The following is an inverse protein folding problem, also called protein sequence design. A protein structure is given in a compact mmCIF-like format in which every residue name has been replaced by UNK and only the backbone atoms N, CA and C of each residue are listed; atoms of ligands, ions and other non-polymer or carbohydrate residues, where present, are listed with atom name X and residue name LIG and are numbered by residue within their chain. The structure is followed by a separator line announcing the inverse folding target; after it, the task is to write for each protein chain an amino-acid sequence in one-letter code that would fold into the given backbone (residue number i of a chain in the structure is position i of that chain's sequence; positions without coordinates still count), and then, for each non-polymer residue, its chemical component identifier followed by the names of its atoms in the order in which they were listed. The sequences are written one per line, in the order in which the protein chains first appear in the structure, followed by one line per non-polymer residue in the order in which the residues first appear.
data_IF_171394480737
#
_entry.id   IF_171394480737
#
_cell.length_a   1.000
_cell.length_b   1.000
_cell.length_c   1.000
_cell.angle_alpha   90.00
_cell.angle_beta   90.00
_cell.angle_gamma   90.00
#
_symmetry.space_group_name_H-M   'P 1'
#
loop_
_entity.id
_entity.type
_entity.pdbx_description
1 polymer ?
#
# COMPACT_ATOMS: atom_id res chain seq x y z
N UNK A 1 12.37 -21.46 32.23
CA UNK A 1 12.23 -20.65 31.70
C UNK A 1 11.23 -20.38 30.73
N UNK A 2 10.30 -18.92 30.23
CA UNK A 2 8.94 -19.48 29.26
C UNK A 2 9.69 -18.95 28.17
N UNK A 3 8.67 -19.26 27.01
CA UNK A 3 8.57 -18.39 25.69
C UNK A 3 7.94 -17.37 24.90
N UNK A 4 7.83 -16.40 25.14
CA UNK A 4 7.57 -15.17 25.25
C UNK A 4 6.87 -15.17 23.53
N UNK A 5 5.78 -15.59 23.05
CA UNK A 5 4.99 -15.86 21.38
C UNK A 5 4.45 -14.64 21.84
N UNK A 6 5.02 -14.08 20.67
CA UNK A 6 4.60 -12.27 20.96
C UNK A 6 3.45 -12.57 19.52
N UNK A 7 2.44 -13.04 19.97
CA UNK A 7 1.20 -12.69 18.53
C UNK A 7 0.44 -11.63 18.45
N UNK A 8 1.41 -10.58 17.73
CA UNK A 8 0.25 -9.59 17.23
C UNK A 8 -0.59 -9.82 16.83
N UNK A 9 -1.77 -9.74 17.58
CA UNK A 9 -3.27 -9.88 16.85
C UNK A 9 -4.07 -8.61 16.56
N UNK A 10 -3.44 -8.75 14.67
CA UNK A 10 -3.64 -7.54 13.78
C UNK A 10 -5.59 -7.48 13.65
N UNK A 11 -6.01 -6.40 14.29
CA UNK A 11 -7.08 -6.02 13.78
C UNK A 11 -7.83 -6.89 12.88
N UNK A 12 -9.06 -6.68 12.73
CA UNK A 12 -9.60 -7.92 11.06
C UNK A 12 -9.60 -5.88 10.21
N UNK A 13 -8.99 -5.65 9.85
CA UNK A 13 -9.05 -4.88 8.79
C UNK A 13 -9.55 -5.29 7.56
N UNK A 14 -10.13 -4.14 6.68
CA UNK A 14 -11.11 -4.55 5.50
C UNK A 14 -10.57 -5.03 4.03
N UNK A 15 -9.20 -4.98 3.99
CA UNK A 15 -8.42 -5.81 3.20
C UNK A 15 -7.98 -7.14 2.75
N UNK A 16 -8.86 -7.32 1.92
CA UNK A 16 -8.40 -8.96 1.28
C UNK A 16 -7.36 -9.14 1.05
N UNK A 17 -6.59 -8.33 0.53
CA UNK A 17 -5.48 -8.51 -0.09
C UNK A 17 -4.76 -6.97 -0.02
N UNK A 18 -3.79 -7.30 0.28
CA UNK A 18 -2.16 -5.70 0.14
C UNK A 18 -1.04 -6.53 -0.19
N UNK A 19 -0.69 -5.75 -1.48
CA UNK A 19 0.84 -6.48 -2.15
C UNK A 19 1.30 -4.95 -1.71
N UNK A 20 2.42 -5.17 -1.56
CA UNK A 20 3.83 -4.00 -1.64
C UNK A 20 4.57 -4.98 -2.65
N UNK A 21 4.62 -4.08 -3.98
CA UNK A 21 5.42 -4.69 -4.86
C UNK A 21 6.53 -3.44 -4.93
N UNK A 22 7.95 -4.08 -5.08
CA UNK A 22 8.97 -2.90 -4.92
C UNK A 22 9.59 -3.62 -6.24
N UNK A 23 10.10 -2.62 -7.50
CA UNK A 23 10.52 -3.59 -8.89
C UNK A 23 11.77 -4.40 -8.91
N UNK A 24 11.53 -5.02 -9.28
CA UNK A 24 12.75 -6.70 -9.02
C UNK A 24 14.09 -6.23 -9.46
N UNK A 25 14.00 -5.52 -10.41
CA UNK A 25 15.21 -4.84 -10.83
C UNK A 25 16.30 -4.35 -10.10
N UNK A 26 15.64 -3.46 -9.10
CA UNK A 26 16.68 -3.03 -8.24
C UNK A 26 16.95 -3.54 -6.61
N UNK A 27 18.22 -3.43 -6.47
CA UNK A 27 18.80 -4.50 -5.37
C UNK A 27 19.22 -3.44 -4.43
N UNK A 28 17.85 -3.86 -2.92
CA UNK A 28 18.49 -3.56 -1.61
C UNK A 28 18.54 -1.89 -0.48
N UNK A 29 18.47 -1.43 -1.79
CA UNK A 29 18.71 0.13 -1.01
C UNK A 29 17.27 0.47 -0.61
N UNK A 30 17.56 2.00 -0.06
CA UNK A 30 16.18 2.39 0.85
C UNK A 30 15.62 3.32 0.28
N UNK A 31 14.32 3.00 -0.07
CA UNK A 31 13.46 3.57 -0.77
C UNK A 31 13.32 4.92 -0.94
N UNK A 32 13.51 5.46 0.31
CA UNK A 32 13.81 6.93 1.13
C UNK A 32 15.00 7.63 0.61
N UNK A 33 16.06 7.13 0.23
CA UNK A 33 17.25 7.36 0.25
C UNK A 33 17.95 6.62 -1.46
N UNK A 34 17.30 7.34 -3.01
CA UNK A 34 18.36 6.75 -3.95
C UNK A 34 19.17 7.29 -3.96
N UNK A 35 20.19 6.62 -3.53
CA UNK A 35 21.59 6.69 -3.96
C UNK A 35 22.40 6.73 -4.61
N UNK A 36 22.18 7.93 -5.55
CA UNK A 36 22.67 8.54 -6.69
C UNK A 36 23.16 7.83 -8.19
N UNK A 37 23.37 6.61 -8.89
CA UNK A 37 23.16 6.48 -10.60
C UNK A 37 22.58 5.20 -11.00
N UNK A 38 21.37 4.95 -10.22
CA UNK A 38 19.89 5.68 -9.53
C UNK A 38 19.75 7.09 -9.64
N UNK A 39 19.05 7.46 -11.02
CA UNK A 39 18.62 8.35 -11.17
C UNK A 39 16.81 8.18 -11.37
N UNK A 40 16.72 6.58 -10.82
CA UNK A 40 15.46 6.41 -10.74
C UNK A 40 14.33 6.91 -9.91
N UNK A 41 13.26 7.17 -10.08
CA UNK A 41 12.52 7.47 -9.55
C UNK A 41 11.81 5.85 -8.70
N UNK A 42 12.38 6.05 -7.40
CA UNK A 42 11.79 4.02 -7.04
C UNK A 42 11.14 4.58 -5.78
N UNK A 43 9.35 4.89 -6.77
CA UNK A 43 8.37 5.19 -6.44
C UNK A 43 7.80 3.74 -6.59
N UNK A 44 7.63 3.48 -4.72
CA UNK A 44 6.71 1.74 -4.60
C UNK A 44 5.47 2.03 -4.57
N UNK A 45 5.21 0.82 -5.19
CA UNK A 45 3.34 0.67 -5.51
C UNK A 45 3.19 -0.11 -4.18
N UNK A 46 2.00 0.57 -3.70
CA UNK A 46 1.26 0.08 -2.88
C UNK A 46 0.05 -0.66 -3.35
N UNK A 47 -0.23 -1.83 -3.64
CA UNK A 47 -1.56 -2.33 -4.51
C UNK A 47 -2.32 -2.65 -3.30
N UNK A 48 -3.57 -2.49 -3.24
CA UNK A 48 -4.71 -2.86 -2.56
C UNK A 48 -6.10 -3.09 -3.04
N UNK A 49 -6.16 -4.32 -2.63
CA UNK A 49 -7.63 -5.08 -3.32
C UNK A 49 -8.69 -5.23 -2.59
N UNK A 50 -9.88 -4.72 -3.03
CA UNK A 50 -10.91 -4.64 -1.90
C UNK A 50 -11.99 -5.56 -2.89
N UNK A 51 -12.74 -6.76 -2.08
CA UNK A 51 -13.69 -7.08 -2.53
C UNK A 51 -15.50 -6.91 -1.83
N UNK A 52 -15.05 -5.29 -1.91
CA UNK A 52 -16.74 -4.55 -2.16
C UNK A 52 -16.48 -3.54 -2.93
N UNK A 53 -17.78 -2.93 -3.23
CA UNK A 53 -17.30 -1.36 -4.01
C UNK A 53 -16.70 -0.45 -3.31
N UNK A 54 -16.59 0.57 -3.87
CA UNK A 54 -15.89 1.96 -3.39
C UNK A 54 -17.21 2.80 -2.86
N UNK A 55 -16.73 3.09 -1.23
CA UNK A 55 -17.49 4.08 -0.59
C UNK A 55 -16.89 5.83 -0.56
N UNK A 56 -17.26 6.36 -0.53
CA UNK A 56 -17.73 7.79 -0.25
C UNK A 56 -15.98 8.07 0.47
N UNK A 57 -16.25 7.71 1.90
CA UNK A 57 -15.12 7.90 2.70
C UNK A 57 -14.24 6.81 2.63
N UNK A 58 -13.37 6.10 1.43
CA UNK A 58 -12.46 5.45 1.07
C UNK A 58 -11.60 6.51 0.67
N UNK A 59 -11.10 7.30 0.02
CA UNK A 59 -10.43 8.33 -0.64
C UNK A 59 -9.56 9.29 0.78
N UNK A 60 -10.66 9.80 1.71
CA UNK A 60 -9.91 9.95 2.78
C UNK A 60 -9.13 9.01 3.73
N UNK A 61 -9.80 7.49 3.86
CA UNK A 61 -8.96 6.38 4.70
C UNK A 61 -7.72 5.87 3.88
N UNK A 62 -7.74 6.18 2.53
CA UNK A 62 -6.64 6.52 1.28
C UNK A 62 -5.25 7.56 1.91
N UNK A 63 -5.60 8.55 2.03
CA UNK A 63 -4.79 9.94 2.32
C UNK A 63 -4.98 9.90 3.65
N UNK A 64 -5.21 8.97 4.63
CA UNK A 64 -5.23 9.03 6.07
C UNK A 64 -3.88 8.55 6.20
N UNK A 65 -3.68 7.18 5.16
CA UNK A 65 -2.78 6.00 5.26
C UNK A 65 -1.41 6.63 4.75
N UNK A 66 -1.78 7.76 3.55
CA UNK A 66 -0.46 8.07 2.97
C UNK A 66 0.44 9.31 3.72
N UNK A 67 -0.42 10.33 4.06
CA UNK A 67 -0.03 11.00 5.49
C UNK A 67 0.69 9.91 6.60
N UNK A 68 -0.10 8.98 7.47
CA UNK A 68 0.69 8.04 8.53
C UNK A 68 2.02 7.51 7.93
N UNK A 69 2.24 7.20 6.19
CA UNK A 69 3.86 6.42 5.42
C UNK A 69 4.55 7.64 5.30
N UNK A 70 4.26 8.85 5.53
CA UNK A 70 5.04 10.07 5.47
C UNK A 70 5.32 10.49 6.43
N UNK A 71 4.30 10.85 7.68
CA UNK A 71 4.84 11.20 8.72
C UNK A 71 5.42 10.36 9.74
N UNK A 72 5.32 8.88 9.61
CA UNK A 72 6.33 7.60 9.99
C UNK A 72 7.18 7.35 9.52
N UNK A 73 7.97 8.08 8.58
CA UNK A 73 8.77 8.10 7.47
C UNK A 73 8.89 6.66 7.46
N UNK A 74 8.32 6.05 6.57
CA UNK A 74 8.36 4.91 5.93
C UNK A 74 8.42 4.48 4.55
N UNK A 75 7.28 5.64 3.97
CA UNK A 75 7.56 6.25 2.33
C UNK A 75 7.38 7.42 2.10
N UNK A 76 8.51 8.46 2.43
CA UNK A 76 8.35 9.92 1.74
C UNK A 76 7.45 9.95 0.34
N UNK A 77 7.67 8.98 -0.42
CA UNK A 77 7.12 9.01 -1.58
C UNK A 77 6.87 8.12 -2.52
N UNK A 78 5.83 7.84 -3.56
CA UNK A 78 5.41 6.71 -4.39
C UNK A 78 4.21 6.80 -4.94
N UNK A 79 3.53 5.13 -5.20
CA UNK A 79 1.92 5.31 -6.13
C UNK A 79 1.61 4.27 -4.85
N UNK A 80 0.03 4.76 -4.80
CA UNK A 80 -0.86 4.22 -4.29
C UNK A 80 -2.26 4.16 -5.08
N UNK A 81 -1.97 1.81 -5.35
CA UNK A 81 -3.78 1.92 -6.52
C UNK A 81 -4.49 1.00 -5.70
N UNK A 82 -5.52 1.19 -5.77
CA UNK A 82 -6.54 0.92 -4.84
C UNK A 82 -7.87 -0.02 -6.00
N UNK A 83 -7.93 -1.30 -6.35
CA UNK A 83 -8.72 -2.19 -6.98
C UNK A 83 -9.62 -2.32 -6.37
N UNK A 84 -10.96 -1.73 -6.79
CA UNK A 84 -12.33 -2.16 -6.16
C UNK A 84 -12.79 -4.11 -7.07
N UNK A 85 -13.35 -4.95 -6.42
CA UNK A 85 -13.81 -6.29 -6.82
C UNK A 85 -15.19 -6.48 -5.96
N UNK A 86 -15.76 -6.83 -7.15
CA UNK A 86 -18.00 -7.01 -6.59
C UNK A 86 -17.02 -8.25 -5.38
N UNK A 87 -18.42 -8.77 -4.81
CA UNK A 87 -18.61 -9.95 -4.28
C UNK A 87 -18.66 -11.27 -5.17
N UNK A 88 -18.30 -11.36 -6.34
CA UNK A 88 -18.57 -12.37 -7.00
C UNK A 88 -17.29 -12.45 -7.82
N UNK A 89 -15.55 -11.55 -7.00
CA UNK A 89 -14.41 -11.69 -7.90
C UNK A 89 -14.56 -11.32 -9.23
N UNK A 90 -15.23 -10.47 -9.97
CA UNK A 90 -15.51 -9.62 -10.84
C UNK A 90 -14.64 -8.27 -10.73
N UNK A 91 -13.22 -7.81 -11.35
CA UNK A 91 -13.17 -6.35 -10.71
C UNK A 91 -14.02 -5.29 -11.16
N UNK A 92 -13.89 -4.13 -10.38
CA UNK A 92 -15.08 -2.91 -10.95
C UNK A 92 -14.03 -1.97 -11.35
N UNK A 93 -13.74 -1.60 -12.37
CA UNK A 93 -13.00 -1.32 -13.12
C UNK A 93 -12.93 0.00 -13.34
N UNK A 94 -14.23 0.80 -13.18
CA UNK A 94 -14.54 2.26 -13.32
C UNK A 94 -14.43 2.63 -11.63
N UNK A 95 -14.49 1.96 -11.12
CA UNK A 95 -14.41 2.35 -9.66
C UNK A 95 -12.40 2.29 -9.16
N UNK A 96 -11.22 1.82 -9.91
CA UNK A 96 -10.12 2.01 -9.54
C UNK A 96 -9.65 3.14 -8.93
N UNK A 97 -9.01 3.44 -8.06
CA UNK A 97 -8.54 4.55 -7.25
C UNK A 97 -6.78 4.85 -7.29
N UNK A 98 -6.03 5.89 -7.93
CA UNK A 98 -4.77 5.86 -7.67
C UNK A 98 -4.47 7.32 -7.11
N UNK A 99 -3.41 7.37 -6.64
CA UNK A 99 -2.51 8.54 -6.02
C UNK A 99 -0.97 8.01 -6.06
N UNK A 100 -0.21 9.18 -6.88
CA UNK A 100 1.04 9.76 -6.50
C UNK A 100 1.04 10.39 -5.82
N UNK A 101 1.91 10.38 -4.36
CA UNK A 101 2.26 10.71 -3.53
C UNK A 101 3.93 11.09 -3.25
#
# INVERSE_FOLDING_TARGET
MQKAKIGRRFKKTGYNQLLLVFDEGIGKDDPNKPASYKDYEVSPTIRITLSRKKQDADEDRFNEMINGLKKDKVLEHGNMIVEYISTKGVPLEDEEWHKKF
#
